data_IF_471865727767
#
_entry.id   IF_471865727767
#
_cell.length_a   1.000
_cell.length_b   1.000
_cell.length_c   1.000
_cell.angle_alpha   90.00
_cell.angle_beta   90.00
_cell.angle_gamma   90.00
#
_symmetry.space_group_name_H-M   'P 1'
#
loop_
_entity.id
_entity.type
_entity.pdbx_description
1 polymer ?
#
# COMPACT_ATOMS: atom_id res chain seq x y z
N UNK A 1 5.08 26.22 4.44
CA UNK A 1 5.21 24.24 4.15
C UNK A 1 4.47 24.01 5.84
N UNK A 2 3.49 23.17 5.70
CA UNK A 2 3.00 22.52 6.57
C UNK A 2 3.61 21.09 6.89
N UNK A 3 4.59 21.00 7.34
CA UNK A 3 4.46 19.72 7.83
C UNK A 3 3.57 18.77 8.09
N UNK A 4 2.73 18.27 7.40
CA UNK A 4 1.81 17.95 7.69
C UNK A 4 1.73 16.06 7.72
N UNK A 5 2.21 15.92 8.97
CA UNK A 5 2.25 14.48 9.51
C UNK A 5 0.93 13.97 9.93
N UNK A 6 0.87 12.63 9.14
CA UNK A 6 -0.59 12.02 9.52
C UNK A 6 -0.80 11.34 10.41
N UNK A 7 0.46 11.57 11.55
CA UNK A 7 0.56 10.76 13.44
C UNK A 7 -0.76 11.17 13.87
N UNK A 8 -0.83 10.26 14.44
CA UNK A 8 -1.79 10.43 15.28
C UNK A 8 -3.76 10.16 14.95
N UNK A 9 -3.77 10.00 13.19
CA UNK A 9 -5.36 10.58 12.44
C UNK A 9 -5.23 9.01 12.45
N UNK A 10 -6.75 8.32 12.91
CA UNK A 10 -7.08 6.77 12.32
C UNK A 10 -8.19 7.29 11.40
N UNK A 11 -8.31 5.69 10.58
CA UNK A 11 -9.65 6.15 9.83
C UNK A 11 -10.69 5.20 10.40
N UNK A 12 -11.93 5.63 10.06
CA UNK A 12 -13.03 4.66 11.09
C UNK A 12 -12.54 3.40 10.76
N UNK A 13 -12.46 2.21 9.65
CA UNK A 13 -11.82 1.35 9.47
C UNK A 13 -11.11 0.78 10.16
N UNK A 14 -9.09 1.69 10.59
CA UNK A 14 -8.76 1.33 11.59
C UNK A 14 -9.36 1.67 12.55
N UNK A 15 -10.10 2.00 13.24
CA UNK A 15 -10.58 2.40 14.85
C UNK A 15 -11.93 1.17 14.85
N UNK A 16 -12.28 0.62 13.79
CA UNK A 16 -13.17 -0.58 13.58
C UNK A 16 -12.60 -1.77 14.28
N UNK A 17 -11.27 -1.80 13.20
CA UNK A 17 -11.10 -3.32 13.98
C UNK A 17 -9.77 -2.73 15.42
N UNK A 18 -9.16 -1.92 15.35
CA UNK A 18 -9.05 -1.64 16.94
C UNK A 18 -10.14 -1.98 18.10
N UNK A 19 -11.16 -1.45 17.72
CA UNK A 19 -12.27 -1.17 19.09
C UNK A 19 -13.43 -2.45 19.04
N UNK A 20 -13.37 -2.94 17.53
CA UNK A 20 -14.53 -4.22 17.41
C UNK A 20 -15.86 -3.62 16.89
N UNK A 21 -15.79 -2.55 16.64
CA UNK A 21 -17.07 -1.46 16.67
C UNK A 21 -17.15 -0.81 14.79
N UNK A 22 -18.53 -1.67 14.16
CA UNK A 22 -18.65 -0.77 12.84
C UNK A 22 -18.23 0.37 12.97
N UNK A 23 -17.99 0.67 11.49
CA UNK A 23 -17.94 2.21 11.05
C UNK A 23 -19.48 3.07 10.53
N UNK A 24 -20.23 2.01 10.49
CA UNK A 24 -21.62 2.62 10.35
C UNK A 24 -21.92 3.41 11.79
N UNK A 25 -21.23 2.40 12.62
CA UNK A 25 -21.60 3.02 14.51
C UNK A 25 -20.82 4.36 14.51
N UNK A 26 -19.74 4.66 14.35
CA UNK A 26 -18.83 5.52 14.15
C UNK A 26 -19.51 7.02 13.83
N UNK A 27 -20.32 6.53 12.74
CA UNK A 27 -20.79 7.53 11.40
C UNK A 27 -22.33 8.29 12.19
N UNK A 28 -22.76 7.19 13.05
CA UNK A 28 -24.11 7.82 13.89
C UNK A 28 -23.68 8.56 15.07
N UNK A 29 -22.75 8.50 15.69
CA UNK A 29 -22.26 8.97 16.73
C UNK A 29 -21.61 10.29 16.27
N UNK A 30 -21.13 10.37 15.36
CA UNK A 30 -20.94 11.67 14.79
C UNK A 30 -22.32 12.49 14.16
N UNK A 31 -23.32 11.72 13.68
CA UNK A 31 -24.53 12.49 13.38
C UNK A 31 -25.34 12.81 14.06
N UNK A 32 -24.71 12.52 15.98
CA UNK A 32 -25.34 12.64 16.93
C UNK A 32 -24.90 13.60 18.16
N UNK A 33 -23.65 14.14 17.54
CA UNK A 33 -22.93 15.21 17.83
C UNK A 33 -21.97 14.69 19.01
N UNK A 34 -21.72 13.68 18.83
CA UNK A 34 -20.90 13.09 20.31
C UNK A 34 -19.63 13.39 20.17
N UNK A 35 -19.24 13.97 19.09
CA UNK A 35 -17.82 14.18 18.28
C UNK A 35 -17.71 15.63 17.62
N UNK A 36 -16.94 16.70 17.99
CA UNK A 36 -16.71 17.93 17.30
C UNK A 36 -16.12 17.79 16.14
N UNK A 37 -16.76 17.53 15.09
CA UNK A 37 -16.73 18.39 13.70
C UNK A 37 -15.63 19.67 13.52
N UNK A 38 -14.14 18.97 12.86
CA UNK A 38 -13.39 20.26 12.74
C UNK A 38 -11.97 20.03 13.58
N UNK A 39 -12.34 19.32 14.94
CA UNK A 39 -11.70 18.74 16.13
C UNK A 39 -11.27 17.41 16.23
N UNK A 40 -12.40 16.87 16.52
CA UNK A 40 -12.35 15.34 17.11
C UNK A 40 -12.11 14.57 15.41
N UNK A 41 -13.04 14.86 14.43
CA UNK A 41 -13.88 14.49 13.42
C UNK A 41 -14.07 14.94 12.19
N UNK A 42 -12.36 14.57 10.69
CA UNK A 42 -12.85 15.11 9.87
C UNK A 42 -13.32 14.31 8.75
N UNK A 43 -14.12 14.57 7.81
CA UNK A 43 -14.71 13.98 6.43
C UNK A 43 -13.44 14.62 5.33
N UNK A 44 -12.88 13.74 4.96
CA UNK A 44 -11.85 13.61 3.74
C UNK A 44 -12.73 12.59 2.53
N UNK A 45 -13.19 13.25 1.70
CA UNK A 45 -13.57 12.74 0.33
C UNK A 45 -14.67 11.59 0.55
N UNK A 46 -14.47 10.38 0.45
CA UNK A 46 -15.39 9.20 1.44
C UNK A 46 -15.11 8.66 2.39
N UNK A 47 -13.94 9.04 3.25
CA UNK A 47 -13.16 8.55 4.00
C UNK A 47 -13.44 9.34 5.28
N UNK A 48 -13.74 8.83 6.76
CA UNK A 48 -13.51 9.71 8.10
C UNK A 48 -12.33 9.35 8.73
N UNK A 49 -11.96 10.55 8.96
CA UNK A 49 -10.47 10.97 9.99
C UNK A 49 -11.14 10.82 11.41
N UNK A 50 -10.64 10.09 12.23
CA UNK A 50 -10.59 10.79 13.77
C UNK A 50 -9.10 11.25 14.10
N UNK A 51 -9.45 11.68 15.40
CA UNK A 51 -7.93 11.99 16.04
C UNK A 51 -7.45 11.01 16.91
N UNK A 52 -6.23 10.40 17.32
CA UNK A 52 -6.17 9.72 18.48
C UNK A 52 -7.19 10.06 19.35
N UNK A 53 -6.60 11.57 20.16
CA UNK A 53 -7.38 11.92 21.12
C UNK A 53 -8.70 12.08 21.31
N UNK A 54 -9.41 12.42 20.56
CA UNK A 54 -11.08 11.83 20.20
C UNK A 54 -11.02 10.34 20.44
N UNK A 55 -10.65 9.61 20.55
CA UNK A 55 -10.72 7.78 20.13
C UNK A 55 -10.07 7.75 21.71
N UNK A 56 -9.10 8.52 22.34
CA UNK A 56 -8.76 7.86 23.84
C UNK A 56 -10.17 8.22 24.50
N UNK A 57 -10.91 9.60 24.51
CA UNK A 57 -11.42 10.03 25.25
C UNK A 57 -12.80 9.58 25.27
N UNK A 58 -13.27 8.76 24.21
CA UNK A 58 -14.82 8.08 23.71
C UNK A 58 -14.57 6.38 23.75
N UNK A 59 -13.91 5.78 23.67
CA UNK A 59 -13.52 4.57 24.05
C UNK A 59 -11.87 3.84 25.16
N UNK A 60 -11.68 4.74 25.45
CA UNK A 60 -10.67 4.51 26.01
C UNK A 60 -9.15 4.07 25.92
N UNK A 61 -8.08 3.71 26.31
CA UNK A 61 -6.70 3.55 26.02
C UNK A 61 -5.96 1.90 25.82
N UNK A 62 -6.95 1.21 26.68
CA UNK A 62 -6.25 -0.32 26.91
C UNK A 62 -6.49 -1.15 25.01
N UNK A 63 -7.47 -1.07 24.59
CA UNK A 63 -7.75 -1.60 23.20
C UNK A 63 -6.36 -0.90 22.43
N UNK A 64 -6.15 0.62 22.75
CA UNK A 64 -5.08 1.67 21.50
C UNK A 64 -3.67 1.42 21.95
N UNK A 65 -3.28 0.83 23.34
CA UNK A 65 -2.07 0.99 23.92
C UNK A 65 -1.51 -1.08 23.38
N UNK A 66 -2.42 -1.82 23.00
CA UNK A 66 -2.03 -2.93 22.42
C UNK A 66 -2.04 -3.42 20.89
N UNK A 67 -3.19 -2.25 20.47
CA UNK A 67 -2.63 -2.30 18.56
C UNK A 67 -1.18 -1.60 18.33
N UNK A 68 -0.53 -0.21 19.47
CA UNK A 68 0.26 0.11 18.96
C UNK A 68 1.56 -0.74 19.64
N UNK A 69 1.44 -1.70 20.41
CA UNK A 69 2.66 -2.83 20.61
C UNK A 69 2.29 -4.14 19.86
N UNK A 70 0.94 -3.97 19.02
CA UNK A 70 1.15 -4.98 17.85
C UNK A 70 2.04 -4.22 16.43
N UNK A 71 1.70 -2.84 16.15
CA UNK A 71 2.22 -2.28 14.86
C UNK A 71 3.61 -2.32 15.49
N UNK A 72 4.50 -2.50 16.57
CA UNK A 72 5.93 -2.23 16.65
C UNK A 72 6.46 -3.18 16.80
N UNK A 73 5.65 -4.67 17.08
CA UNK A 73 5.98 -5.81 16.29
C UNK A 73 6.23 -6.24 15.29
N UNK A 74 4.89 -5.72 14.41
CA UNK A 74 5.00 -5.90 12.93
C UNK A 74 6.14 -5.00 12.12
N UNK A 75 6.44 -3.65 12.61
CA UNK A 75 7.72 -3.06 12.07
C UNK A 75 8.93 -3.63 12.56
N UNK A 76 9.12 -4.11 13.31
CA UNK A 76 10.30 -4.93 13.51
C UNK A 76 10.83 -5.83 13.63
N UNK A 77 9.74 -6.78 13.09
CA UNK A 77 9.95 -7.66 12.19
C UNK A 77 10.11 -7.82 10.63
N UNK A 78 9.57 -6.60 10.03
CA UNK A 78 9.65 -6.04 8.66
C UNK A 78 10.95 -5.55 9.14
N UNK A 79 11.34 -4.66 9.13
CA UNK A 79 12.75 -4.52 9.32
C UNK A 79 14.12 -5.24 9.90
N UNK A 80 13.64 -7.09 10.44
CA UNK A 80 14.35 -7.76 10.69
C UNK A 80 14.80 -8.61 9.42
N UNK A 81 13.49 -8.52 8.50
CA UNK A 81 13.31 -9.46 7.20
C UNK A 81 13.86 -8.93 6.28
N UNK A 82 14.16 -7.33 6.41
CA UNK A 82 14.78 -6.23 5.79
C UNK A 82 15.98 -6.92 5.62
N UNK A 83 16.62 -6.21 6.66
CA UNK A 83 18.22 -6.93 6.97
C UNK A 83 18.55 -8.10 6.77
N UNK A 84 17.78 -9.07 6.31
CA UNK A 84 18.27 -10.42 6.45
C UNK A 84 18.05 -10.52 4.81
N UNK A 85 17.80 -9.89 4.03
CA UNK A 85 17.66 -10.16 2.83
C UNK A 85 18.44 -9.19 2.58
N UNK A 86 18.88 -7.90 2.88
CA UNK A 86 20.73 -7.26 2.55
C UNK A 86 22.00 -7.74 2.95
N UNK A 87 21.76 -8.62 3.73
CA UNK A 87 22.90 -9.57 4.35
C UNK A 87 23.07 -10.59 3.57
N UNK A 88 21.74 -11.37 2.77
CA UNK A 88 21.92 -12.51 1.80
C UNK A 88 22.35 -12.00 0.36
N UNK A 89 22.26 -10.56 -0.21
CA UNK A 89 22.70 -9.86 -1.36
C UNK A 89 23.94 -9.67 -1.08
N UNK A 90 24.49 -9.44 -0.27
CA UNK A 90 26.44 -9.04 -0.06
C UNK A 90 26.82 -10.49 0.23
N UNK A 91 26.35 -11.65 0.48
CA UNK A 91 27.06 -12.87 0.90
C UNK A 91 26.68 -13.77 -0.78
N UNK A 92 26.95 -13.57 -1.70
CA UNK A 92 27.30 -13.95 -2.91
C UNK A 92 27.84 -12.71 -3.72
N UNK A 93 29.46 -12.92 -3.99
CA UNK A 93 30.60 -12.49 -4.56
C UNK A 93 31.32 -13.72 -5.09
N UNK A 94 30.49 -14.71 -5.70
CA UNK A 94 31.40 -15.89 -6.38
C UNK A 94 32.63 -15.00 -7.29
N UNK A 95 33.53 -15.10 -6.71
CA UNK A 95 34.74 -14.90 -7.61
C UNK A 95 34.80 -15.47 -8.67
N UNK A 96 33.60 -15.53 -9.53
CA UNK A 96 33.97 -15.74 -11.21
C UNK A 96 34.38 -14.40 -11.70
N UNK A 97 35.25 -14.98 -12.20
CA UNK A 97 36.66 -14.78 -12.94
C UNK A 97 35.80 -14.57 -14.83
N UNK A 98 35.47 -13.27 -14.49
CA UNK A 98 35.10 -12.52 -15.41
C UNK A 98 36.23 -12.47 -17.24
N UNK A 99 35.77 -13.61 -17.92
CA UNK A 99 36.42 -13.23 -19.22
C UNK A 99 35.86 -12.02 -20.27
N UNK A 100 36.60 -11.06 -20.21
CA UNK A 100 36.84 -9.52 -20.36
C UNK A 100 36.29 -9.78 -22.06
N UNK A 101 35.13 -10.19 -22.18
CA UNK A 101 34.48 -10.26 -23.61
C UNK A 101 34.44 -8.53 -24.24
N UNK A 102 35.52 -7.82 -24.42
CA UNK A 102 35.67 -6.72 -25.40
C UNK A 102 35.59 -7.17 -26.75
N UNK A 103 34.85 -8.03 -26.92
CA UNK A 103 35.25 -8.44 -28.77
C UNK A 103 33.57 -7.59 -28.93
N UNK A 104 33.54 -6.22 -29.56
CA UNK A 104 33.06 -5.90 -30.85
C UNK A 104 31.66 -5.66 -30.63
N UNK A 105 31.02 -4.53 -29.48
CA UNK A 105 29.49 -4.22 -29.98
C UNK A 105 29.45 -4.12 -31.34
N UNK A 106 28.72 -5.21 -31.63
CA UNK A 106 27.36 -5.19 -32.91
C UNK A 106 26.19 -4.78 -32.35
N UNK A 107 25.97 -3.11 -32.44
CA UNK A 107 25.19 -2.05 -31.82
C UNK A 107 24.10 -3.09 -32.39
N UNK A 108 23.10 -3.74 -30.90
CA UNK A 108 21.78 -4.00 -31.15
C UNK A 108 20.58 -2.88 -31.83
N UNK A 109 20.35 -2.57 -33.07
CA UNK A 109 19.33 -1.88 -33.25
C UNK A 109 18.32 -2.15 -32.56
N UNK A 110 17.90 -1.26 -31.43
CA UNK A 110 16.63 -1.82 -30.72
C UNK A 110 15.36 -1.38 -31.91
N UNK A 111 14.77 -1.82 -32.23
CA UNK A 111 13.56 -1.89 -33.06
C UNK A 111 12.44 -0.86 -32.96
N UNK A 112 12.47 -0.58 -31.08
CA UNK A 112 11.63 0.25 -30.90
C UNK A 112 12.57 2.04 -31.63
N UNK A 113 13.21 1.84 -31.38
CA UNK A 113 13.81 3.38 -32.41
C UNK A 113 13.89 3.41 -33.74
N UNK A 114 13.53 2.34 -34.63
CA UNK A 114 13.59 2.62 -36.23
C UNK A 114 12.54 2.90 -36.81
N UNK A 115 11.29 2.61 -35.86
CA UNK A 115 9.99 2.98 -36.45
C UNK A 115 9.63 1.14 -37.29
N UNK A 116 10.38 0.22 -37.59
CA UNK A 116 10.16 -0.69 -37.98
C UNK A 116 8.93 -2.00 -37.33
N UNK A 117 8.16 -1.68 -36.89
CA UNK A 117 6.98 -2.26 -36.39
C UNK A 117 6.41 -2.87 -37.31
N UNK A 118 6.92 -4.10 -37.89
CA UNK A 118 5.79 -5.74 -38.22
C UNK A 118 5.25 -6.07 -37.96
N UNK A 119 4.06 -5.84 -37.46
CA UNK A 119 2.92 -6.33 -37.06
C UNK A 119 3.01 -7.95 -37.23
N UNK A 120 2.65 -8.66 -36.27
CA UNK A 120 2.12 -9.74 -36.35
C UNK A 120 0.34 -9.67 -36.55
N UNK A 121 0.60 -9.80 -37.86
CA UNK A 121 -1.03 -10.06 -38.67
C UNK A 121 -2.18 -11.18 -37.29
N UNK A 122 -3.48 -10.35 -36.84
CA UNK A 122 -3.70 -11.50 -36.20
C UNK A 122 -4.50 -11.80 -37.20
N UNK A 123 -4.64 -13.65 -36.70
CA UNK A 123 -5.54 -14.12 -37.59
C UNK A 123 -6.77 -13.91 -37.17
N UNK A 124 -7.48 -13.50 -38.34
CA UNK A 124 -8.90 -13.00 -38.45
C UNK A 124 -9.81 -14.18 -37.41
N UNK A 125 -10.43 -13.35 -35.80
CA UNK A 125 -11.50 -14.01 -35.77
C UNK A 125 -12.80 -14.06 -36.24
N UNK A 126 -13.42 -15.28 -36.72
CA UNK A 126 -14.34 -15.82 -37.00
C UNK A 126 -15.80 -16.01 -35.45
N UNK A 127 -16.48 -14.74 -35.81
CA UNK A 127 -17.68 -14.70 -34.55
C UNK A 127 -18.26 -16.28 -34.71
N UNK A 128 -18.83 -17.13 -33.96
CA UNK A 128 -19.36 -18.40 -34.76
C UNK A 128 -21.15 -17.82 -34.18
N UNK A 129 -21.95 -17.83 -35.10
CA UNK A 129 -23.01 -17.52 -34.97
C UNK A 129 -24.31 -18.43 -34.40
N UNK A 130 -23.75 -19.46 -34.05
CA UNK A 130 -25.30 -20.31 -33.63
C UNK A 130 -25.68 -19.86 -32.90
N UNK A 131 -26.81 -18.93 -33.45
CA UNK A 131 -27.83 -18.41 -32.55
C UNK A 131 -28.97 -20.15 -33.61
N UNK A 132 -28.87 -20.43 -32.64
CA UNK A 132 -30.25 -21.77 -33.33
C UNK A 132 -31.56 -21.46 -32.61
N UNK A 133 -32.34 -20.58 -33.17
CA UNK A 133 -33.71 -20.57 -32.80
C UNK A 133 -34.62 -22.06 -32.09
#
# INVERSE_FOLDING_TARGET
MANGSFEGLYTFLEVAEIYGIDDSCLRKQVARDKFVVGEDVKKMGRTWIITEQAMIKTFGTLKFEDYKKKLEKKEKAEAKKLAAQMAKSKGSRSNNKVHNMNEKEEKIKDSWVSNEINGIELKSFAFNTNNSE
#
